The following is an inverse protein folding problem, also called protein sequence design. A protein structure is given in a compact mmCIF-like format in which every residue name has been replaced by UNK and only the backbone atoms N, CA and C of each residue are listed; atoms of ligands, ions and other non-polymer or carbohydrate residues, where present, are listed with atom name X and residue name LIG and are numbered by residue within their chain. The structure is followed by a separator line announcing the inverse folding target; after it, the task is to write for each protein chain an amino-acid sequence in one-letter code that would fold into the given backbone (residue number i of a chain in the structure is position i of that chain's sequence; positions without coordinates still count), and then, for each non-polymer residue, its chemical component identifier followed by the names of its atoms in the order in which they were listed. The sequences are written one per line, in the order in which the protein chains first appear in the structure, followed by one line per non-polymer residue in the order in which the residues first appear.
data_IF_834458678337
#
_entry.id   IF_834458678337
#
_cell.length_a   1.000
_cell.length_b   1.000
_cell.length_c   1.000
_cell.angle_alpha   90.00
_cell.angle_beta   90.00
_cell.angle_gamma   90.00
#
_symmetry.space_group_name_H-M   'P 1'
#
loop_
_entity.id
_entity.type
_entity.pdbx_description
1 polymer ?
#
# COMPACT_ATOMS: atom_id res chain seq x y z
N UNK A 1 13.41 -4.02 -8.57
CA UNK A 1 14.00 -3.47 -7.17
C UNK A 1 13.95 -4.74 -6.30
N UNK A 2 15.14 -4.67 -5.63
CA UNK A 2 15.11 -5.32 -4.46
C UNK A 2 14.65 -4.85 -3.58
N UNK A 3 13.58 -4.39 -3.18
CA UNK A 3 12.55 -3.96 -2.14
C UNK A 3 12.55 -4.66 -0.71
N UNK A 4 13.58 -4.68 0.07
CA UNK A 4 13.75 -5.26 1.06
C UNK A 4 12.55 -4.81 2.16
N UNK A 5 11.57 -6.14 2.14
CA UNK A 5 10.02 -6.13 3.08
C UNK A 5 10.15 -5.06 4.74
N UNK A 6 9.67 -5.03 4.87
CA UNK A 6 10.07 -3.79 5.97
C UNK A 6 9.49 -4.39 7.18
N UNK A 7 9.94 -3.93 8.32
CA UNK A 7 9.68 -4.99 9.75
C UNK A 7 8.07 -4.90 9.38
N UNK A 8 7.62 -6.20 9.72
CA UNK A 8 6.17 -6.71 9.93
C UNK A 8 5.17 -5.64 10.52
N UNK A 9 4.17 -5.02 10.31
CA UNK A 9 3.29 -3.89 11.22
C UNK A 9 2.21 -4.65 11.40
N UNK A 10 1.23 -4.11 12.23
CA UNK A 10 -0.05 -4.62 12.42
C UNK A 10 -1.09 -3.44 11.45
N UNK A 11 -1.17 -4.01 10.13
CA UNK A 11 -2.13 -3.38 9.73
C UNK A 11 -3.78 -3.18 9.83
N UNK A 12 -3.41 -1.93 10.28
CA UNK A 12 -5.25 -1.59 10.96
C UNK A 12 -6.01 -1.08 10.23
N UNK A 13 -5.45 -0.44 8.73
CA UNK A 13 -6.18 0.49 7.87
C UNK A 13 -5.82 -0.18 6.35
N UNK A 14 -7.16 0.41 5.40
CA UNK A 14 -7.01 -0.20 4.53
C UNK A 14 -7.31 0.57 3.09
N UNK A 15 -6.39 0.55 2.13
CA UNK A 15 -6.44 1.62 1.19
C UNK A 15 -7.00 1.02 -0.40
N UNK A 16 -8.33 1.23 -0.68
CA UNK A 16 -9.16 0.90 -1.90
C UNK A 16 -8.83 1.54 -2.91
N UNK A 17 -9.54 1.31 -4.08
CA UNK A 17 -8.66 1.71 -5.71
C UNK A 17 -8.10 1.89 -5.99
N UNK A 18 -6.90 0.69 -5.51
CA UNK A 18 -5.44 0.31 -6.48
C UNK A 18 -6.05 -0.56 -7.95
N UNK A 19 -5.60 -0.68 -8.68
CA UNK A 19 -5.94 -1.71 -9.58
C UNK A 19 -4.68 -2.80 -9.46
N UNK A 20 -5.76 -3.70 -9.78
CA UNK A 20 -4.70 -5.15 -9.54
C UNK A 20 -3.85 -5.16 -10.18
N UNK A 21 -3.24 -4.83 -11.45
CA UNK A 21 -2.44 -4.81 -12.06
C UNK A 21 -1.14 -4.17 -11.52
N UNK A 22 -1.65 -2.95 -10.36
CA UNK A 22 -0.53 -1.73 -9.58
C UNK A 22 -0.51 -2.39 -7.99
N UNK A 23 -1.25 -3.71 -7.88
CA UNK A 23 -1.09 -3.78 -6.43
C UNK A 23 0.41 -4.13 -5.88
N UNK A 24 0.78 -4.81 -6.78
CA UNK A 24 2.57 -5.07 -6.36
C UNK A 24 3.04 -3.86 -6.29
N UNK A 25 3.20 -2.96 -7.79
CA UNK A 25 4.07 -2.29 -7.44
C UNK A 25 3.73 -0.62 -6.38
N UNK A 26 2.56 -0.35 -6.36
CA UNK A 26 1.72 0.02 -4.88
C UNK A 26 2.52 -0.35 -3.90
N UNK A 27 2.78 -1.74 -3.39
CA UNK A 27 2.93 -2.29 -1.99
C UNK A 27 4.87 -1.98 -2.19
N UNK A 28 5.63 -2.11 -3.33
CA UNK A 28 6.60 -1.81 -3.73
C UNK A 28 7.32 0.01 -2.90
N UNK A 29 5.97 0.44 -3.72
CA UNK A 29 6.15 2.03 -3.53
C UNK A 29 6.46 2.33 -2.23
N UNK A 30 5.32 1.85 -1.49
CA UNK A 30 5.16 1.69 0.36
C UNK A 30 6.65 1.36 0.77
N UNK A 31 7.15 0.15 0.20
CA UNK A 31 8.38 -0.67 1.09
C UNK A 31 10.06 0.14 0.81
N UNK A 32 9.53 0.83 -0.09
CA UNK A 32 10.79 1.99 -0.42
C UNK A 32 10.83 2.81 0.23
N UNK A 33 10.03 3.40 1.06
CA UNK A 33 9.58 5.00 1.76
C UNK A 33 9.75 4.17 3.18
N UNK A 34 9.95 3.15 3.55
CA UNK A 34 9.83 2.13 4.67
C UNK A 34 8.74 1.90 5.55
N UNK A 35 7.51 1.67 4.86
CA UNK A 35 5.93 1.15 5.28
C UNK A 35 5.92 0.29 5.07
N UNK A 36 5.11 -0.62 6.12
CA UNK A 36 4.77 -1.60 6.17
C UNK A 36 3.48 -1.75 4.72
N UNK A 37 2.91 -2.47 3.99
CA UNK A 37 2.46 -2.71 3.21
C UNK A 37 2.18 -4.02 2.85
N UNK A 38 0.68 -4.71 2.77
CA UNK A 38 -0.15 -5.82 2.19
C UNK A 38 -0.62 -5.67 0.96
N UNK A 39 -0.89 -6.19 -0.08
CA UNK A 39 -1.64 -6.43 -0.79
C UNK A 39 -3.46 -6.97 -0.24
N UNK A 40 -4.10 -7.65 -0.57
CA UNK A 40 -5.24 -8.05 -0.23
C UNK A 40 -6.37 -7.30 -1.26
N UNK A 41 -7.66 -8.59 -1.29
CA UNK A 41 -8.79 -8.21 -1.80
C UNK A 41 -9.86 -8.30 -0.73
N UNK A 42 -10.59 -6.73 -0.57
CA UNK A 42 -12.15 -6.49 0.47
C UNK A 42 -13.05 -6.99 -0.47
N UNK A 43 -13.94 -6.39 0.08
CA UNK A 43 -15.46 -6.68 -0.91
C UNK A 43 -15.73 -6.12 -2.30
N UNK A 44 -14.61 -5.04 -2.38
CA UNK A 44 -15.08 -4.15 -3.05
C UNK A 44 -13.59 -4.35 -4.62
N UNK A 45 -12.87 -4.91 -4.03
CA UNK A 45 -12.04 -5.01 -4.95
C UNK A 45 -10.67 -4.66 -4.28
N UNK A 46 -9.53 -4.94 -5.18
CA UNK A 46 -8.40 -5.13 -4.34
C UNK A 46 -7.56 -3.44 -3.51
N UNK A 47 -7.22 -4.02 -2.33
CA UNK A 47 -7.31 -2.98 -1.18
C UNK A 47 -5.39 -3.60 -1.37
N UNK A 48 -5.00 -2.10 -0.46
CA UNK A 48 -3.44 -1.97 0.31
C UNK A 48 -3.74 -1.86 1.59
N UNK A 49 -3.06 -2.94 2.53
CA UNK A 49 -3.52 -2.86 4.07
C UNK A 49 -1.65 -2.21 4.54
N UNK A 50 -2.44 -1.31 5.65
CA UNK A 50 -1.53 -0.24 5.85
C UNK A 50 -1.27 -0.42 7.16
N UNK A 51 -0.39 0.23 8.22
CA UNK A 51 -0.86 0.81 9.33
C UNK A 51 -1.33 1.80 9.61
N UNK A 52 -2.29 2.53 10.95
CA UNK A 52 -2.99 4.15 10.74
C UNK A 52 -1.97 5.36 10.81
N UNK A 53 -0.85 4.96 11.55
CA UNK A 53 -0.12 5.60 11.69
C UNK A 53 0.73 5.71 9.94
N UNK A 54 0.85 5.21 9.55
CA UNK A 54 1.37 5.49 7.63
C UNK A 54 0.19 5.34 6.82
N UNK A 55 -1.16 5.04 7.38
CA UNK A 55 -2.15 5.73 5.75
C UNK A 55 -1.95 6.78 5.52
N UNK A 56 -1.75 8.20 5.88
CA UNK A 56 -2.12 9.03 5.56
C UNK A 56 -0.80 9.45 4.19
N UNK A 57 0.48 9.02 5.17
CA UNK A 57 1.87 9.09 3.90
C UNK A 57 1.74 7.91 3.01
N UNK A 58 0.90 6.68 2.96
CA UNK A 58 0.73 5.54 1.68
C UNK A 58 -0.74 5.71 1.41
N UNK A 59 -1.07 7.07 1.47
CA UNK A 59 -2.87 7.87 0.67
C UNK A 59 -1.51 8.42 0.06
N UNK A 60 -0.62 9.39 0.28
CA UNK A 60 -0.50 10.47 -0.80
C UNK A 60 0.58 10.12 -1.27
N UNK A 61 1.37 8.67 -1.23
CA UNK A 61 2.45 8.28 -2.00
C UNK A 61 1.94 7.71 -3.23
N UNK A 62 0.79 6.95 -2.73
CA UNK A 62 0.19 6.11 -3.94
C UNK A 62 -0.99 7.10 -4.70
N UNK A 63 -1.14 8.01 -4.18
CA UNK A 63 -2.03 9.34 -4.94
C UNK A 63 -0.87 9.70 -5.58
N UNK A 64 0.58 10.19 -5.63
CA UNK A 64 1.08 10.91 -6.43
C UNK A 64 1.90 10.07 -7.30
N UNK A 65 1.65 8.51 -6.94
CA UNK A 65 2.49 7.30 -8.26
C UNK A 65 1.20 7.31 -8.77
N UNK A 66 0.12 7.66 -9.11
CA UNK A 66 -1.16 7.53 -9.44
C UNK A 66 -1.62 5.96 -9.72
N UNK A 67 -1.58 5.83 -8.75
CA UNK A 67 -2.64 4.29 -8.10
C UNK A 67 -3.95 4.55 -7.87
N UNK A 68 -3.86 6.19 -6.87
CA UNK A 68 -5.52 5.65 -6.50
C UNK A 68 -5.64 7.74 -6.76
N UNK A 69 -7.01 7.46 -6.81
CA UNK A 69 -7.14 9.27 -7.02
C UNK A 69 -7.96 10.07 -6.41
#
# INVERSE_FOLDING_TARGET
EDVKEPPKEIVTAQIAGIEVMDLEDAVKALWKINIYAESGMGCTGPIIRVSDANLEKAHEELKKAGYIN
#
